data_IF_010322890738
#
_entry.id   IF_010322890738
#
_cell.length_a   1.000
_cell.length_b   1.000
_cell.length_c   1.000
_cell.angle_alpha   90.00
_cell.angle_beta   90.00
_cell.angle_gamma   90.00
#
_symmetry.space_group_name_H-M   'P 1'
#
loop_
_entity.id
_entity.type
_entity.pdbx_description
1 polymer ?
#
# COMPACT_ATOMS: atom_id res chain seq x y z
N UNK A 1 -0.43 -12.95 8.73
CA UNK A 1 0.13 -11.57 8.08
C UNK A 1 0.40 -10.70 9.05
N UNK A 2 -0.51 -10.05 9.58
CA UNK A 2 -0.28 -9.31 10.64
C UNK A 2 1.05 -9.14 11.77
N UNK A 3 1.42 -10.66 11.85
CA UNK A 3 2.90 -10.41 13.26
C UNK A 3 4.13 -10.47 11.65
N UNK A 4 4.02 -10.83 10.74
CA UNK A 4 4.82 -10.78 9.90
C UNK A 4 5.22 -9.28 9.33
N UNK A 5 4.35 -8.42 9.02
CA UNK A 5 4.20 -7.11 8.38
C UNK A 5 4.24 -6.60 9.71
N UNK A 6 4.37 -6.56 11.24
CA UNK A 6 4.95 -5.71 11.73
C UNK A 6 6.40 -6.22 11.99
N UNK A 7 6.64 -7.40 12.20
CA UNK A 7 8.45 -7.71 12.22
C UNK A 7 9.04 -6.77 11.23
N UNK A 8 8.37 -6.93 10.00
CA UNK A 8 9.13 -5.71 8.99
C UNK A 8 8.97 -4.69 9.28
N UNK A 9 7.95 -4.38 9.50
CA UNK A 9 8.33 -2.85 9.89
C UNK A 9 8.89 -2.43 11.20
N UNK A 10 9.44 -3.08 12.17
CA UNK A 10 10.47 -3.47 13.14
C UNK A 10 11.64 -2.84 13.04
N UNK A 11 11.62 -4.32 11.42
CA UNK A 11 13.37 -4.19 11.38
C UNK A 11 13.55 -2.92 10.43
N UNK A 12 12.45 -1.97 9.86
CA UNK A 12 12.85 -1.26 8.84
C UNK A 12 13.30 0.16 9.42
N UNK A 13 12.41 0.48 10.79
CA UNK A 13 12.15 1.32 11.52
C UNK A 13 13.38 1.53 12.44
N UNK A 14 14.44 0.45 12.98
CA UNK A 14 15.14 0.40 13.31
C UNK A 14 16.66 0.80 12.77
N UNK A 15 16.21 0.85 11.22
CA UNK A 15 17.39 1.03 10.32
C UNK A 15 17.36 2.48 9.99
N UNK A 16 16.15 3.26 10.68
CA UNK A 16 15.58 4.87 9.85
C UNK A 16 15.27 4.62 8.76
N UNK A 17 14.64 3.40 7.84
CA UNK A 17 13.74 3.77 6.79
C UNK A 17 12.48 4.11 6.60
N UNK A 18 12.25 4.99 5.51
CA UNK A 18 10.72 5.38 6.05
C UNK A 18 10.33 4.60 4.95
N UNK A 19 9.03 4.23 5.62
CA UNK A 19 7.99 2.70 5.11
C UNK A 19 6.72 3.29 4.56
N UNK A 20 5.97 2.82 3.41
CA UNK A 20 4.77 3.07 3.35
C UNK A 20 4.15 2.17 2.79
N UNK A 21 3.11 1.53 3.46
CA UNK A 21 2.04 0.46 3.14
C UNK A 21 1.14 1.16 2.18
N UNK A 22 1.08 -0.08 0.99
CA UNK A 22 -0.21 -0.59 0.05
C UNK A 22 -1.33 -1.16 0.59
N UNK A 23 -1.88 -0.49 1.14
CA UNK A 23 -3.12 -1.31 2.07
C UNK A 23 -4.31 -2.49 1.18
N UNK A 24 -4.24 -3.64 1.57
CA UNK A 24 -5.35 -4.46 0.97
C UNK A 24 -6.30 -5.03 1.90
N UNK A 25 -7.67 -5.18 1.59
CA UNK A 25 -8.65 -5.59 2.13
C UNK A 25 -9.12 -6.87 1.74
N UNK A 26 -9.80 -7.77 2.67
CA UNK A 26 -10.32 -9.11 2.42
C UNK A 26 -11.43 -9.30 1.31
N UNK A 27 -11.06 -9.77 0.56
CA UNK A 27 -12.16 -10.30 -0.49
C UNK A 27 -13.51 -10.47 0.28
N UNK A 28 -14.71 -9.96 -0.34
CA UNK A 28 -16.03 -10.30 0.11
C UNK A 28 -16.31 -11.46 0.61
N UNK A 29 -16.23 -12.44 -0.23
CA UNK A 29 -16.34 -14.22 -0.17
C UNK A 29 -15.77 -14.55 1.12
N UNK A 30 -14.81 -14.15 1.51
CA UNK A 30 -13.99 -14.89 3.08
C UNK A 30 -14.76 -14.43 4.36
N UNK A 31 -15.87 -14.19 4.26
CA UNK A 31 -17.11 -13.27 5.30
C UNK A 31 -16.79 -12.36 6.19
N UNK A 32 -17.40 -11.92 7.04
CA UNK A 32 -17.78 -10.69 7.75
C UNK A 32 -16.25 -10.85 9.20
N UNK A 33 -16.52 -11.85 9.45
CA UNK A 33 -15.43 -12.69 10.38
C UNK A 33 -13.89 -12.07 9.96
N UNK A 34 -13.65 -12.72 8.96
CA UNK A 34 -12.39 -12.60 8.57
C UNK A 34 -12.13 -10.92 7.99
N UNK A 35 -12.83 -10.38 7.47
CA UNK A 35 -12.49 -9.11 6.89
C UNK A 35 -12.37 -8.22 8.74
N UNK A 36 -13.58 -8.33 9.00
CA UNK A 36 -13.11 -7.28 10.62
C UNK A 36 -11.55 -7.89 11.23
N UNK A 37 -11.11 -8.94 10.96
CA UNK A 37 -9.42 -9.27 11.50
C UNK A 37 -8.43 -8.78 10.42
N UNK A 38 -8.91 -8.93 9.15
CA UNK A 38 -8.05 -8.85 8.09
C UNK A 38 -8.03 -7.05 7.73
N UNK A 39 -8.81 -6.43 7.37
CA UNK A 39 -9.02 -5.27 7.02
C UNK A 39 -8.28 -4.34 7.80
N UNK A 40 -8.55 -4.16 9.36
CA UNK A 40 -8.01 -3.00 10.31
C UNK A 40 -6.24 -3.02 10.05
N UNK A 41 -5.69 -4.34 9.81
CA UNK A 41 -3.94 -4.79 10.11
C UNK A 41 -3.13 -3.91 9.47
N UNK A 42 -3.47 -3.13 8.29
CA UNK A 42 -2.66 -2.02 7.43
C UNK A 42 -2.99 -1.10 7.89
N UNK A 43 -4.00 -0.40 8.21
CA UNK A 43 -4.65 0.89 9.07
C UNK A 43 -3.56 1.12 10.70
N UNK A 44 -4.13 0.13 11.38
CA UNK A 44 -3.48 -0.44 12.52
C UNK A 44 -1.65 -0.52 12.28
N UNK A 45 -1.25 -0.94 11.35
CA UNK A 45 0.36 -0.63 11.62
C UNK A 45 0.96 0.71 11.04
N UNK A 46 0.79 0.48 9.98
CA UNK A 46 0.72 2.32 9.67
C UNK A 46 0.88 3.24 11.38
N UNK A 47 -0.19 2.75 11.79
CA UNK A 47 -0.31 4.10 12.88
C UNK A 47 0.78 3.87 13.64
N UNK A 48 0.86 2.25 14.12
CA UNK A 48 1.95 2.10 15.41
C UNK A 48 3.30 2.25 14.74
N UNK A 49 3.37 2.26 13.49
CA UNK A 49 4.93 2.33 12.79
C UNK A 49 5.07 3.53 12.34
N UNK A 50 4.43 4.85 12.06
CA UNK A 50 4.44 6.22 11.59
C UNK A 50 4.75 5.92 10.49
N UNK A 51 3.85 4.80 9.37
CA UNK A 51 4.51 4.52 8.14
C UNK A 51 3.09 5.48 7.43
N UNK A 52 3.40 5.92 6.40
CA UNK A 52 2.52 6.04 5.44
C UNK A 52 1.31 5.27 4.66
N UNK A 53 0.56 5.05 4.49
CA UNK A 53 -0.91 4.67 4.47
C UNK A 53 -1.60 4.75 3.07
N UNK A 54 -1.64 3.83 1.73
CA UNK A 54 -2.43 4.00 0.57
C UNK A 54 -3.55 3.23 1.27
N UNK A 55 -4.71 3.18 1.69
CA UNK A 55 -5.22 2.08 2.84
C UNK A 55 -6.08 1.19 1.35
N UNK A 56 -6.30 1.48 0.03
CA UNK A 56 -6.51 0.22 -0.48
C UNK A 56 -5.93 0.19 -1.62
N UNK A 57 -5.02 -0.60 -2.67
CA UNK A 57 -3.89 -0.21 -3.49
C UNK A 57 -4.70 -0.45 -4.98
N UNK A 58 -6.00 -1.53 -4.38
CA UNK A 58 -6.27 -1.88 -5.72
C UNK A 58 -7.87 -1.27 -6.16
N UNK A 59 -8.19 0.32 -5.15
CA UNK A 59 -9.08 1.13 -5.27
C UNK A 59 -9.98 1.54 -6.62
N UNK A 60 -8.93 1.98 -7.14
CA UNK A 60 -8.65 2.62 -8.57
C UNK A 60 -9.46 1.03 -9.84
N UNK A 61 -9.20 -0.05 -9.51
CA UNK A 61 -9.93 -1.42 -10.52
C UNK A 61 -10.90 -1.97 -10.14
N UNK A 62 -11.36 -1.61 -8.83
CA UNK A 62 -12.26 -2.32 -8.22
C UNK A 62 -13.76 -1.91 -8.59
N UNK A 63 -14.33 -2.78 -8.46
CA UNK A 63 -15.66 -2.90 -9.54
C UNK A 63 -15.60 -2.63 -11.20
N UNK A 64 -14.60 -2.54 -11.79
CA UNK A 64 -14.16 -2.18 -13.33
C UNK A 64 -13.63 -3.53 -13.86
N UNK A 65 -14.79 -4.02 -14.40
CA UNK A 65 -14.38 -4.90 -15.40
C UNK A 65 -13.58 -4.87 -16.61
N UNK A 66 -13.11 -4.23 -17.06
CA UNK A 66 -12.55 -3.61 -18.04
C UNK A 66 -10.87 -3.57 -17.86
N UNK A 67 -10.50 -3.25 -16.17
CA UNK A 67 -9.41 -3.18 -15.85
C UNK A 67 -9.04 -4.08 -15.08
N UNK A 68 -9.56 -5.13 -14.72
CA UNK A 68 -9.11 -6.29 -14.23
C UNK A 68 -9.28 -7.53 -15.23
N UNK A 69 -8.28 -8.61 -15.17
CA UNK A 69 -8.45 -9.90 -15.36
C UNK A 69 -9.41 -10.94 -15.69
N UNK A 70 -9.79 -11.47 -15.94
CA UNK A 70 -10.83 -12.62 -16.18
C UNK A 70 -10.85 -13.12 -14.57
N UNK A 71 -10.21 -13.25 -13.88
CA UNK A 71 -10.06 -13.93 -12.98
C UNK A 71 -10.83 -12.98 -11.55
N UNK A 72 -10.86 -11.89 -12.09
CA UNK A 72 -11.42 -10.69 -11.35
C UNK A 72 -10.59 -9.96 -10.14
N UNK A 73 -9.13 -10.24 -10.28
CA UNK A 73 -8.67 -10.08 -8.97
C UNK A 73 -7.05 -9.44 -9.04
N UNK A 74 -6.66 -9.69 -10.54
CA UNK A 74 -5.23 -9.11 -10.73
C UNK A 74 -5.84 -7.98 -12.55
N UNK A 75 -4.77 -6.82 -11.63
CA UNK A 75 -5.45 -6.08 -13.07
C UNK A 75 -4.68 -5.86 -14.25
N UNK A 76 -5.13 -5.59 -15.38
CA UNK A 76 -4.59 -5.09 -16.25
C UNK A 76 -4.00 -4.28 -16.77
N UNK A 77 -3.26 -4.45 -18.07
CA UNK A 77 -2.31 -3.35 -17.91
C UNK A 77 -2.59 -1.75 -17.66
N UNK A 78 -4.24 -1.79 -17.93
CA UNK A 78 -4.73 0.02 -18.15
C UNK A 78 -5.05 0.09 -16.86
N UNK A 79 -5.60 -1.37 -16.46
CA UNK A 79 -5.70 -1.47 -14.56
C UNK A 79 -4.30 -0.94 -13.80
N UNK A 80 -3.39 -1.19 -13.91
CA UNK A 80 -1.76 -0.71 -13.76
C UNK A 80 -2.09 0.49 -13.70
N UNK A 81 -2.06 1.23 -15.13
CA UNK A 81 -2.14 2.52 -15.14
C UNK A 81 -2.52 3.56 -14.57
N UNK A 82 -3.95 3.20 -14.06
CA UNK A 82 -4.86 3.74 -13.00
C UNK A 82 -4.58 3.51 -11.63
N UNK A 83 -4.03 2.31 -11.50
CA UNK A 83 -3.48 2.26 -9.68
C UNK A 83 -2.27 3.75 -9.87
N UNK A 84 -1.67 3.41 -10.86
CA UNK A 84 -0.37 4.80 -10.51
C UNK A 84 -0.53 5.65 -10.44
N UNK A 85 -2.12 5.88 -11.11
CA UNK A 85 -2.36 7.18 -11.63
C UNK A 85 -3.11 7.92 -10.13
N UNK A 86 -3.79 7.28 -9.79
CA UNK A 86 -4.18 7.24 -8.49
C UNK A 86 -3.57 7.46 -7.07
N UNK A 87 -2.49 6.70 -7.21
CA UNK A 87 -1.63 6.57 -5.84
C UNK A 87 0.03 7.23 -6.09
N UNK A 88 0.01 7.86 -7.08
CA UNK A 88 1.76 8.23 -7.46
C UNK A 88 1.17 9.43 -6.29
N UNK A 89 0.44 10.04 -5.96
CA UNK A 89 0.75 11.69 -5.19
C UNK A 89 1.06 10.83 -4.10
N UNK A 90 0.71 10.17 -3.45
CA UNK A 90 0.50 9.89 -2.24
C UNK A 90 1.99 9.47 -1.96
N UNK A 91 2.42 8.20 -2.52
CA UNK A 91 4.20 8.19 -2.93
C UNK A 91 4.70 9.51 -2.73
N UNK A 92 4.70 10.24 -3.96
CA UNK A 92 5.40 11.63 -4.09
C UNK A 92 5.68 12.31 -2.40
N UNK A 93 4.42 12.29 -1.71
CA UNK A 93 4.16 12.89 -0.58
C UNK A 93 4.92 11.71 0.61
N UNK A 94 5.31 11.25 0.42
CA UNK A 94 5.74 10.03 1.43
C UNK A 94 6.88 9.84 1.28
N UNK A 95 7.90 10.73 0.71
CA UNK A 95 9.16 10.75 -0.27
C UNK A 95 9.57 12.10 1.25
N UNK A 96 10.73 11.15 1.16
CA UNK A 96 11.54 12.26 2.45
C UNK A 96 11.60 13.61 1.18
N UNK A 97 11.74 15.44 1.90
CA UNK A 97 12.13 15.91 1.65
C UNK A 97 12.91 16.36 0.56
N UNK A 98 12.96 16.67 -0.73
CA UNK A 98 14.76 16.43 -1.45
C UNK A 98 15.30 17.80 -0.95
N UNK A 99 16.68 16.81 -0.43
CA UNK A 99 17.39 17.22 0.32
C UNK A 99 18.08 18.36 -0.88
N UNK A 100 18.47 19.58 -0.24
CA UNK A 100 19.21 20.74 -1.03
C UNK A 100 20.69 20.57 -1.36
N UNK A 101 21.29 18.64 -1.03
CA UNK A 101 22.58 18.40 -1.11
C UNK A 101 23.23 18.52 -2.30
N UNK A 102 24.78 18.86 -1.78
CA UNK A 102 25.59 18.67 -3.01
C UNK A 102 24.85 17.66 -4.22
N UNK A 103 25.11 18.20 -5.45
CA UNK A 103 24.75 16.88 -6.54
C UNK A 103 25.60 15.95 -6.06
N UNK A 104 25.75 14.54 -6.59
CA UNK A 104 26.51 13.09 -6.30
C UNK A 104 28.21 13.98 -6.71
N UNK A 105 28.83 12.89 -6.21
CA UNK A 105 30.15 13.51 -6.72
C UNK A 105 30.36 12.44 -8.33
N UNK A 106 30.79 13.40 -9.27
CA UNK A 106 30.89 12.93 -10.77
C UNK A 106 31.86 12.22 -10.84
#
# INVERSE_FOLDING_TARGET
TRDNLDAMLTALGKRGIRVMLLGMLAPPNLGADYRGEFDPIYPALAKKHGAALVPFFLQAVTGKPDLVQQDRMHPTAKGIEEMVAATAEAVVKALPPATVSSPPPR
#
